data_IF_184125269397
#
_entry.id   IF_184125269397
#
_cell.length_a   1.000
_cell.length_b   1.000
_cell.length_c   1.000
_cell.angle_alpha   90.00
_cell.angle_beta   90.00
_cell.angle_gamma   90.00
#
_symmetry.space_group_name_H-M   'P 1'
#
loop_
_entity.id
_entity.type
_entity.pdbx_description
1 polymer ?
#
# COMPACT_ATOMS: atom_id res chain seq x y z
N UNK A 1 -51.66 -31.10 20.95
CA UNK A 1 -50.74 -30.11 21.01
C UNK A 1 -49.76 -29.40 20.01
N UNK A 2 -49.89 -28.72 19.59
CA UNK A 2 -48.87 -27.85 18.69
C UNK A 2 -49.30 -26.32 18.77
N UNK A 3 -48.52 -25.81 19.70
CA UNK A 3 -48.58 -24.22 20.18
C UNK A 3 -47.70 -23.75 19.37
N UNK A 4 -47.41 -23.69 18.24
CA UNK A 4 -47.21 -22.43 17.12
C UNK A 4 -47.37 -20.70 17.31
N UNK A 5 -46.39 -19.84 17.44
CA UNK A 5 -47.43 -18.73 17.63
C UNK A 5 -48.02 -17.96 16.11
N UNK A 6 -49.38 -17.74 16.72
CA UNK A 6 -50.04 -16.71 15.84
C UNK A 6 -49.81 -15.47 16.28
N UNK A 7 -49.34 -15.43 14.46
CA UNK A 7 -49.19 -13.86 14.77
C UNK A 7 -48.24 -13.60 13.08
N UNK A 8 -47.82 -13.58 12.79
CA UNK A 8 -46.35 -13.77 11.49
C UNK A 8 -47.35 -13.21 9.99
N UNK A 9 -48.46 -12.97 10.69
CA UNK A 9 -49.61 -12.45 9.08
C UNK A 9 -50.06 -11.26 9.04
N UNK A 10 -50.20 -10.35 9.78
CA UNK A 10 -50.70 -8.84 9.85
C UNK A 10 -50.30 -7.85 10.81
N UNK A 11 -49.54 -6.96 9.76
CA UNK A 11 -48.87 -5.78 10.43
C UNK A 11 -47.71 -5.09 9.18
N UNK A 12 -48.36 -4.45 8.58
CA UNK A 12 -47.45 -3.50 8.14
C UNK A 12 -47.60 -3.44 6.64
N UNK A 13 -47.90 -2.90 5.88
CA UNK A 13 -48.35 -2.45 4.83
C UNK A 13 -47.90 -1.16 4.57
N UNK A 14 -46.88 -0.64 5.45
CA UNK A 14 -46.84 0.89 5.96
C UNK A 14 -45.00 1.12 6.30
N UNK A 15 -44.26 -0.03 5.64
CA UNK A 15 -42.75 -0.13 5.73
C UNK A 15 -42.75 0.82 4.41
N UNK A 16 -43.01 2.70 4.95
CA UNK A 16 -42.18 3.50 4.29
C UNK A 16 -40.73 2.94 3.72
N UNK A 17 -40.81 2.04 2.24
CA UNK A 17 -39.95 1.74 1.86
C UNK A 17 -39.31 3.11 1.17
N UNK A 18 -37.88 3.69 2.14
CA UNK A 18 -37.21 4.72 1.56
C UNK A 18 -36.70 3.95 0.27
N UNK A 19 -37.51 3.97 -0.78
CA UNK A 19 -36.65 4.18 -2.25
C UNK A 19 -37.13 5.89 -2.81
N UNK A 20 -36.02 6.33 -2.67
CA UNK A 20 -36.04 7.68 -3.23
C UNK A 20 -36.50 7.77 -4.67
N UNK A 21 -37.66 8.46 -4.63
CA UNK A 21 -38.34 8.12 -6.02
C UNK A 21 -37.61 8.84 -7.22
N UNK A 22 -36.31 9.24 -7.28
CA UNK A 22 -35.85 9.57 -8.04
C UNK A 22 -33.86 9.13 -7.82
N UNK A 23 -34.17 7.74 -8.33
CA UNK A 23 -32.88 6.66 -8.59
C UNK A 23 -31.99 7.76 -9.48
N UNK A 24 -32.28 8.98 -10.02
CA UNK A 24 -31.54 9.82 -11.05
C UNK A 24 -30.20 10.65 -9.52
N UNK A 25 -30.85 11.21 -8.47
CA UNK A 25 -30.37 11.64 -7.22
C UNK A 25 -29.17 10.95 -6.41
N UNK A 26 -29.47 9.29 -7.11
CA UNK A 26 -28.42 8.48 -6.47
C UNK A 26 -27.43 8.47 -7.72
N UNK A 27 -26.70 10.33 -7.62
CA UNK A 27 -25.61 10.14 -8.00
C UNK A 27 -24.40 9.46 -7.36
N UNK A 28 -24.17 8.22 -7.66
CA UNK A 28 -22.89 7.19 -7.48
C UNK A 28 -21.86 8.23 -7.15
N UNK A 29 -20.65 8.06 -6.60
CA UNK A 29 -19.76 9.75 -6.52
C UNK A 29 -19.05 8.83 -7.14
N UNK A 30 -18.93 9.63 -8.82
CA UNK A 30 -18.74 8.97 -9.77
C UNK A 30 -17.19 8.99 -9.78
N UNK A 31 -16.75 7.19 -10.39
CA UNK A 31 -15.52 6.99 -9.96
C UNK A 31 -14.97 7.54 -11.27
N UNK A 32 -13.69 8.71 -10.48
CA UNK A 32 -13.56 9.60 -11.73
C UNK A 32 -12.20 8.39 -11.80
N UNK A 33 -12.42 8.35 -13.74
CA UNK A 33 -11.40 7.66 -14.24
C UNK A 33 -10.35 7.90 -14.24
N UNK A 34 -9.43 6.58 -14.06
CA UNK A 34 -8.15 6.73 -13.95
C UNK A 34 -7.79 6.93 -15.23
N UNK A 35 -6.78 7.96 -15.36
CA UNK A 35 -5.75 8.26 -16.62
C UNK A 35 -4.90 7.26 -16.87
N UNK A 36 -4.95 6.74 -18.22
CA UNK A 36 -3.48 5.57 -18.85
C UNK A 36 -2.51 6.15 -18.40
N UNK A 37 -1.51 5.10 -17.29
CA UNK A 37 -0.61 5.81 -16.83
C UNK A 37 0.62 5.64 -18.33
N UNK A 38 1.44 6.57 -18.14
CA UNK A 38 2.70 6.50 -19.02
C UNK A 38 3.84 5.55 -19.04
N UNK A 39 3.92 5.12 -20.42
CA UNK A 39 4.97 3.71 -19.94
C UNK A 39 6.40 3.75 -19.18
N UNK A 40 7.01 5.21 -19.18
CA UNK A 40 7.80 5.39 -18.09
C UNK A 40 7.29 4.99 -16.50
N UNK A 41 5.80 5.35 -16.37
CA UNK A 41 5.65 5.01 -15.24
C UNK A 41 5.17 3.33 -14.83
N UNK A 42 4.78 3.02 -16.51
CA UNK A 42 4.77 1.30 -16.14
C UNK A 42 5.86 0.53 -15.50
N UNK A 43 6.89 1.25 -16.94
CA UNK A 43 8.30 1.15 -16.59
C UNK A 43 8.57 0.75 -15.16
N UNK A 44 8.63 2.05 -14.60
CA UNK A 44 8.68 2.47 -13.00
C UNK A 44 7.78 1.19 -12.14
N UNK A 45 6.97 0.99 -12.13
CA UNK A 45 5.84 0.20 -11.71
C UNK A 45 6.58 -1.45 -12.05
N UNK A 46 6.68 -1.81 -13.24
CA UNK A 46 7.70 -3.32 -13.65
C UNK A 46 9.08 -3.77 -12.76
N UNK A 47 9.52 -2.69 -11.63
CA UNK A 47 11.11 -2.20 -11.47
C UNK A 47 11.31 -3.43 -10.72
N UNK A 48 10.38 -4.22 -9.87
CA UNK A 48 10.14 -5.52 -9.08
C UNK A 48 9.79 -6.90 -9.78
N UNK A 49 9.27 -6.66 -10.71
CA UNK A 49 8.55 -7.70 -10.96
C UNK A 49 9.79 -7.84 -12.49
N UNK A 50 10.10 -7.27 -12.95
CA UNK A 50 11.41 -7.41 -14.00
C UNK A 50 13.02 -7.81 -12.63
N UNK A 51 12.74 -7.37 -11.47
CA UNK A 51 14.16 -7.69 -10.79
C UNK A 51 13.46 -9.20 -10.54
N UNK A 52 12.69 -9.75 -9.76
CA UNK A 52 12.26 -10.97 -9.53
C UNK A 52 12.44 -11.65 -10.61
N UNK A 53 11.62 -11.30 -12.11
CA UNK A 53 11.63 -12.11 -12.98
C UNK A 53 12.67 -12.67 -13.88
N UNK A 54 13.75 -11.42 -13.78
CA UNK A 54 15.28 -11.88 -14.39
C UNK A 54 16.14 -12.36 -13.06
N UNK A 55 16.26 -12.15 -12.21
CA UNK A 55 16.56 -12.20 -10.72
C UNK A 55 16.74 -13.92 -10.41
N UNK A 56 15.49 -14.70 -10.79
CA UNK A 56 15.48 -16.21 -10.31
C UNK A 56 15.96 -16.98 -11.94
N UNK A 57 15.88 -16.70 -12.54
CA UNK A 57 16.17 -17.57 -13.78
C UNK A 57 18.09 -17.46 -14.12
N UNK A 58 18.62 -16.06 -13.57
CA UNK A 58 20.12 -15.99 -13.46
C UNK A 58 20.83 -16.79 -12.48
N UNK A 59 19.75 -16.85 -11.26
CA UNK A 59 20.44 -17.62 -10.12
C UNK A 59 19.92 -18.76 -10.02
N UNK A 60 19.38 -19.35 -10.99
CA UNK A 60 18.96 -20.90 -11.27
C UNK A 60 20.52 -21.28 -12.54
N UNK A 61 20.32 -20.47 -13.65
CA UNK A 61 21.52 -20.27 -14.78
C UNK A 61 22.64 -20.32 -13.81
N UNK A 62 23.38 -19.51 -12.98
CA UNK A 62 24.62 -19.31 -12.42
C UNK A 62 24.75 -20.83 -11.22
N UNK A 63 23.26 -21.15 -10.98
CA UNK A 63 23.64 -22.70 -10.17
C UNK A 63 24.05 -23.93 -11.02
N UNK A 64 23.26 -23.93 -12.25
CA UNK A 64 23.22 -25.02 -13.06
C UNK A 64 24.58 -24.98 -13.70
N UNK A 65 25.11 -23.66 -13.99
CA UNK A 65 26.33 -23.54 -14.68
C UNK A 65 27.66 -23.84 -13.71
N UNK A 66 27.61 -23.79 -12.69
CA UNK A 66 28.40 -24.19 -11.42
C UNK A 66 28.55 -25.34 -11.11
N UNK A 67 27.26 -26.41 -10.63
CA UNK A 67 27.60 -27.53 -10.21
C UNK A 67 27.18 -28.72 -11.20
N UNK A 68 26.07 -28.56 -12.37
CA UNK A 68 25.48 -29.38 -13.09
C UNK A 68 24.13 -29.34 -12.93
N UNK A 69 23.13 -29.85 -13.26
CA UNK A 69 21.62 -29.84 -13.57
C UNK A 69 20.86 -30.18 -11.87
N UNK A 70 20.96 -31.20 -12.21
CA UNK A 70 20.53 -31.55 -10.93
C UNK A 70 20.79 -31.22 -9.32
N UNK A 71 22.09 -31.31 -9.49
CA UNK A 71 22.73 -30.36 -8.74
C UNK A 71 22.26 -29.05 -7.72
N UNK A 72 22.62 -28.21 -9.13
CA UNK A 72 22.29 -27.16 -9.05
C UNK A 72 20.74 -26.65 -8.63
N UNK A 73 19.39 -27.54 -8.87
CA UNK A 73 18.54 -27.64 -8.09
C UNK A 73 18.33 -27.53 -6.46
N UNK A 74 19.17 -28.83 -6.12
CA UNK A 74 19.10 -29.20 -5.07
C UNK A 74 19.76 -28.36 -3.89
N UNK A 75 20.43 -27.41 -4.61
CA UNK A 75 21.55 -26.17 -3.96
C UNK A 75 20.56 -24.84 -3.58
N UNK A 76 19.69 -24.78 -5.09
CA UNK A 76 19.22 -23.49 -4.29
C UNK A 76 17.53 -24.11 -4.11
N UNK A 77 17.26 -25.40 -4.15
CA UNK A 77 16.36 -26.49 -3.09
C UNK A 77 16.39 -25.95 -1.71
N UNK A 78 17.87 -26.29 -1.07
CA UNK A 78 18.52 -26.70 0.05
C UNK A 78 18.87 -25.31 0.75
N UNK A 79 19.19 -24.02 -0.06
CA UNK A 79 19.34 -22.73 0.29
C UNK A 79 18.05 -22.41 0.69
N UNK A 80 16.89 -22.20 -0.27
CA UNK A 80 16.04 -21.82 0.14
C UNK A 80 15.06 -22.32 1.33
N UNK A 81 15.34 -23.94 1.65
CA UNK A 81 14.87 -24.54 2.80
C UNK A 81 15.74 -24.31 4.36
N UNK A 82 16.77 -24.20 3.81
CA UNK A 82 17.30 -23.35 4.92
C UNK A 82 16.90 -21.79 5.02
N UNK A 83 17.25 -21.09 4.36
CA UNK A 83 16.40 -19.86 4.28
C UNK A 83 15.16 -19.53 5.10
N UNK A 84 14.35 -20.72 4.79
CA UNK A 84 12.90 -20.96 5.52
C UNK A 84 12.80 -21.49 6.81
N UNK A 85 14.25 -22.21 7.30
CA UNK A 85 14.22 -22.78 8.42
C UNK A 85 14.65 -21.88 9.41
N UNK A 86 15.09 -20.78 8.98
CA UNK A 86 15.90 -19.28 10.53
C UNK A 86 14.46 -18.48 10.01
N UNK A 87 13.99 -18.20 11.48
CA UNK A 87 12.47 -17.34 11.95
C UNK A 87 13.37 -15.97 12.02
N UNK A 88 14.59 -15.73 12.15
CA UNK A 88 14.84 -14.41 11.88
C UNK A 88 15.35 -14.06 10.11
N UNK A 89 15.35 -15.14 9.60
CA UNK A 89 15.84 -14.52 8.07
C UNK A 89 14.40 -14.86 7.23
N UNK A 90 13.38 -15.27 7.49
CA UNK A 90 11.75 -15.77 7.50
C UNK A 90 11.38 -13.79 7.87
N UNK A 91 11.73 -13.01 8.92
CA UNK A 91 11.70 -11.83 8.62
C UNK A 91 11.85 -11.08 7.97
N UNK A 92 13.18 -11.07 7.59
CA UNK A 92 13.99 -10.18 7.38
C UNK A 92 13.04 -10.06 5.79
N UNK A 93 12.89 -11.41 5.23
CA UNK A 93 12.71 -11.51 3.40
C UNK A 93 10.92 -10.96 3.54
N UNK A 94 10.33 -11.30 4.50
CA UNK A 94 8.67 -11.01 4.75
C UNK A 94 9.34 -9.59 4.55
N UNK A 95 9.96 -9.28 5.05
CA UNK A 95 10.43 -7.27 5.60
C UNK A 95 10.88 -6.42 4.36
N UNK A 96 11.57 -7.45 3.41
CA UNK A 96 11.92 -7.23 1.76
C UNK A 96 10.87 -7.46 0.88
N UNK A 97 9.91 -8.17 1.42
CA UNK A 97 8.65 -8.64 0.33
C UNK A 97 7.88 -7.83 0.48
N UNK A 98 7.34 -7.11 1.66
CA UNK A 98 6.77 -6.03 1.78
C UNK A 98 6.85 -4.62 1.30
N UNK A 99 8.24 -4.31 1.50
CA UNK A 99 8.73 -3.14 0.99
C UNK A 99 8.35 -3.05 -0.52
N UNK A 100 8.41 -4.27 -1.48
CA UNK A 100 7.57 -4.59 -2.56
C UNK A 100 6.29 -4.70 -3.04
N UNK A 101 5.77 -4.84 -2.38
CA UNK A 101 4.17 -5.12 -2.03
C UNK A 101 3.21 -3.96 -1.96
N UNK A 102 3.95 -3.58 -1.01
CA UNK A 102 2.93 -2.25 -0.20
C UNK A 102 2.71 -1.16 -1.62
N UNK A 103 4.04 -0.64 -2.09
CA UNK A 103 3.85 0.29 -3.11
C UNK A 103 2.27 0.00 -4.24
N UNK A 104 2.88 -1.01 -4.65
CA UNK A 104 1.77 -1.53 -5.72
C UNK A 104 0.04 -1.19 -4.97
N UNK A 105 -0.14 -2.30 -3.83
CA UNK A 105 -1.04 -2.13 -2.97
C UNK A 105 -1.90 -0.61 -2.53
N UNK A 106 -0.60 0.04 -2.66
CA UNK A 106 -1.14 1.46 -1.80
C UNK A 106 -1.55 2.35 -3.33
N UNK A 107 -0.94 2.07 -4.75
CA UNK A 107 -1.11 2.00 -5.60
C UNK A 107 -2.90 1.93 -6.23
N UNK A 108 -3.50 0.89 -5.78
CA UNK A 108 -4.52 -0.62 -6.10
C UNK A 108 -5.21 0.69 -4.92
N UNK A 109 -4.74 0.81 -3.56
CA UNK A 109 -6.02 1.26 -2.77
C UNK A 109 -6.01 2.81 -2.87
N UNK A 110 -5.32 3.86 -3.35
CA UNK A 110 -5.46 4.95 -3.62
C UNK A 110 -6.64 4.91 -5.30
N UNK A 111 -6.32 4.14 -6.11
CA UNK A 111 -6.81 3.93 -7.39
C UNK A 111 -8.76 3.86 -6.89
N UNK A 112 -8.57 2.80 -6.02
CA UNK A 112 -10.20 2.53 -5.61
C UNK A 112 -10.56 3.24 -5.11
N UNK A 113 -10.17 4.35 -3.34
CA UNK A 113 -10.62 5.16 -2.90
C UNK A 113 -10.62 6.59 -3.90
N UNK A 114 -10.48 6.56 -5.04
CA UNK A 114 -10.49 7.89 -5.88
C UNK A 114 -9.63 8.48 -5.47
N UNK A 115 -8.32 8.49 -5.09
CA UNK A 115 -7.48 9.63 -4.53
C UNK A 115 -6.78 9.70 -5.92
N UNK A 116 -7.30 10.45 -6.76
CA UNK A 116 -6.94 11.12 -8.04
C UNK A 116 -6.60 12.35 -7.81
N UNK A 117 -5.92 13.18 -8.85
CA UNK A 117 -5.96 14.40 -9.00
C UNK A 117 -7.02 15.12 -10.19
N UNK A 118 -7.66 16.00 -10.15
CA UNK A 118 -8.87 16.40 -11.32
C UNK A 118 -8.30 16.24 -12.19
N UNK A 119 -7.35 15.70 -13.39
CA UNK A 119 -6.36 14.87 -14.76
C UNK A 119 -6.37 13.96 -14.36
N UNK A 120 -7.13 12.51 -13.48
CA UNK A 120 -7.38 11.37 -13.23
C UNK A 120 -5.49 11.07 -12.61
N UNK A 121 -4.68 11.42 -12.91
CA UNK A 121 -3.53 10.98 -11.92
C UNK A 121 -3.13 10.72 -10.91
N UNK A 122 -3.05 9.45 -10.49
CA UNK A 122 -2.80 8.87 -9.12
C UNK A 122 -1.04 9.62 -8.10
N UNK A 123 -1.33 8.97 -7.11
CA UNK A 123 -0.04 9.47 -6.40
C UNK A 123 1.08 8.50 -6.68
N UNK A 124 2.49 9.12 -7.33
CA UNK A 124 2.98 8.40 -7.70
C UNK A 124 4.28 7.94 -6.11
N UNK A 125 4.23 6.40 -6.30
CA UNK A 125 5.32 6.18 -5.08
C UNK A 125 6.51 6.26 -5.56
N UNK A 126 7.03 6.90 -4.74
CA UNK A 126 8.67 7.09 -4.80
C UNK A 126 9.41 6.13 -4.36
N UNK A 127 9.43 5.95 -3.42
CA UNK A 127 10.70 4.92 -2.54
C UNK A 127 9.28 4.42 -1.40
N UNK A 128 9.78 3.34 -0.55
CA UNK A 128 9.40 2.58 0.57
C UNK A 128 10.88 1.89 1.82
N UNK A 129 10.58 2.42 2.48
CA UNK A 129 12.17 2.20 3.66
C UNK A 129 11.75 0.95 4.58
N UNK A 130 11.80 0.17 4.97
CA UNK A 130 11.52 -1.14 6.06
C UNK A 130 11.44 -0.27 7.73
N UNK A 131 10.66 -0.50 8.22
CA UNK A 131 10.90 -0.04 9.51
C UNK A 131 9.96 -1.18 10.61
N UNK A 132 10.52 -0.99 11.74
CA UNK A 132 10.22 -1.66 12.87
C UNK A 132 8.90 -2.14 12.82
N UNK A 133 7.61 -1.06 12.99
CA UNK A 133 6.33 -1.11 12.66
C UNK A 133 6.17 -1.42 11.56
N UNK A 134 6.64 -1.55 10.35
CA UNK A 134 6.11 -2.12 8.97
C UNK A 134 6.70 -1.46 8.21
N UNK A 135 6.14 -0.93 7.68
CA UNK A 135 6.91 -0.04 5.83
C UNK A 135 6.61 1.52 6.00
N UNK A 136 7.29 2.89 5.62
CA UNK A 136 7.40 3.85 5.57
C UNK A 136 7.64 4.12 3.68
N UNK A 137 6.34 4.81 3.49
CA UNK A 137 6.25 4.69 2.02
C UNK A 137 6.23 6.71 1.61
N UNK A 138 6.86 6.73 0.68
CA UNK A 138 6.37 8.13 0.03
C UNK A 138 6.36 8.29 -1.36
N UNK A 139 5.43 8.97 -0.90
CA UNK A 139 4.43 9.79 -2.25
C UNK A 139 4.27 10.81 -2.55
N UNK A 140 4.70 11.22 -4.01
CA UNK A 140 4.42 12.42 -4.51
C UNK A 140 2.79 12.55 -4.88
N UNK A 141 2.57 13.48 -4.44
CA UNK A 141 1.58 13.87 -4.69
C UNK A 141 1.18 14.83 -6.19
N UNK A 142 0.22 14.52 -7.45
CA UNK A 142 0.29 15.29 -8.16
C UNK A 142 -0.33 16.31 -8.04
N UNK A 143 -0.31 17.75 -9.05
CA UNK A 143 -1.04 18.99 -9.04
C UNK A 143 -2.87 18.68 -8.48
N UNK A 144 -2.97 19.81 -7.41
CA UNK A 144 -4.26 19.52 -7.15
C UNK A 144 -4.97 18.39 -6.15
N UNK A 145 -3.82 17.49 -5.92
CA UNK A 145 -4.11 16.48 -4.93
C UNK A 145 -3.37 16.75 -3.69
N UNK A 146 -3.42 17.17 -2.54
CA UNK A 146 -3.51 17.29 -1.29
C UNK A 146 -2.87 16.39 -0.45
N UNK A 147 -2.06 16.31 0.69
CA UNK A 147 -2.09 15.45 1.39
C UNK A 147 -3.11 15.51 2.71
N UNK A 148 -4.24 16.54 2.49
CA UNK A 148 -5.26 15.82 3.29
C UNK A 148 -6.32 14.89 2.80
N UNK A 149 -6.30 14.93 1.40
CA UNK A 149 -6.99 14.30 0.98
C UNK A 149 -6.52 12.70 0.40
N UNK A 150 -5.78 12.23 0.98
CA UNK A 150 -4.90 11.03 0.79
C UNK A 150 -5.07 10.58 2.19
N UNK A 151 -4.82 11.43 3.06
CA UNK A 151 -5.38 11.40 4.81
C UNK A 151 -6.90 10.87 4.69
N UNK A 152 -7.75 11.68 3.89
CA UNK A 152 -9.25 11.22 4.44
C UNK A 152 -9.37 9.66 3.84
N UNK A 153 -9.10 9.15 2.52
CA UNK A 153 -8.75 8.11 2.91
C UNK A 153 -8.45 7.04 3.21
N UNK A 154 -7.65 6.99 4.52
CA UNK A 154 -7.11 6.58 5.21
C UNK A 154 -7.44 5.11 5.73
N UNK A 155 -8.76 4.79 6.15
CA UNK A 155 -9.35 3.56 6.22
C UNK A 155 -9.30 2.49 5.24
N UNK A 156 -9.52 2.91 3.56
CA UNK A 156 -9.50 2.09 2.55
C UNK A 156 -8.18 1.87 2.11
N UNK A 157 -7.39 2.85 2.10
CA UNK A 157 -5.77 2.61 2.01
C UNK A 157 -5.09 1.20 3.20
N UNK A 158 -5.68 1.80 3.82
CA UNK A 158 -5.90 0.59 5.00
C UNK A 158 -5.75 -0.86 4.83
N UNK A 159 -7.14 -0.75 4.58
CA UNK A 159 -7.66 -1.99 4.36
C UNK A 159 -6.81 -2.72 2.69
N UNK A 160 -6.68 -1.73 2.16
CA UNK A 160 -6.09 -1.88 0.84
C UNK A 160 -4.46 -2.67 0.90
N UNK A 161 -3.89 -2.00 1.91
CA UNK A 161 -2.84 -2.48 2.42
C UNK A 161 -2.55 -3.57 3.21
N UNK A 162 -3.47 -4.28 3.51
CA UNK A 162 -4.02 -5.50 4.80
C UNK A 162 -3.00 -4.78 5.76
N UNK A 163 -2.56 -3.13 6.11
CA UNK A 163 -2.22 -2.78 7.29
C UNK A 163 -2.83 -2.83 8.66
N UNK A 164 -3.22 -2.69 9.52
CA UNK A 164 -3.53 -2.51 10.84
C UNK A 164 -3.36 -0.94 10.94
N UNK A 165 -2.83 -0.26 10.59
CA UNK A 165 -2.83 1.17 10.66
C UNK A 165 -2.23 1.86 9.80
N UNK A 166 -3.01 2.87 9.29
CA UNK A 166 -1.78 3.78 8.09
C UNK A 166 -1.74 5.30 8.46
N UNK A 167 -0.61 5.90 8.92
CA UNK A 167 -0.28 7.04 9.20
C UNK A 167 -0.02 8.18 8.27
N UNK A 168 -0.62 9.21 7.94
CA UNK A 168 0.05 10.00 7.28
C UNK A 168 0.63 11.21 7.45
N UNK A 169 1.74 11.79 6.96
CA UNK A 169 2.18 12.73 7.38
C UNK A 169 2.97 14.06 6.46
N UNK A 170 2.62 15.12 6.76
CA UNK A 170 2.85 16.00 5.86
C UNK A 170 4.18 16.59 5.86
N UNK A 171 5.09 17.01 4.50
CA UNK A 171 6.21 17.69 4.30
C UNK A 171 5.99 19.07 4.77
N UNK A 172 6.49 19.85 6.00
CA UNK A 172 6.21 21.37 6.19
C UNK A 172 7.51 21.48 5.37
N UNK A 173 7.21 22.35 4.49
CA UNK A 173 8.21 23.28 3.50
C UNK A 173 8.38 23.09 1.91
N UNK A 174 9.66 23.00 1.70
CA UNK A 174 9.43 23.64 0.23
C UNK A 174 9.26 22.36 -0.85
N UNK A 175 8.62 21.14 -0.43
CA UNK A 175 7.82 19.87 -0.93
C UNK A 175 6.85 20.34 -0.42
N UNK A 176 5.13 21.10 -0.99
CA UNK A 176 4.33 20.60 -0.77
C UNK A 176 3.46 19.25 -1.19
N UNK A 177 3.96 18.30 -2.46
CA UNK A 177 3.92 17.61 -2.88
C UNK A 177 3.96 16.09 -2.34
N UNK A 178 5.14 16.12 -1.36
CA UNK A 178 5.75 14.92 -1.22
C UNK A 178 5.31 14.39 -0.03
N UNK A 179 4.28 13.95 0.36
CA UNK A 179 3.76 12.92 1.63
C UNK A 179 4.26 11.34 2.28
N UNK A 180 4.34 11.53 3.36
CA UNK A 180 5.33 10.22 4.00
C UNK A 180 4.04 9.30 4.46
N UNK A 181 3.75 7.50 4.58
CA UNK A 181 2.79 7.18 4.49
C UNK A 181 3.60 6.26 5.40
N UNK A 182 3.46 5.92 6.79
CA UNK A 182 3.45 5.04 7.43
C UNK A 182 2.65 3.79 7.45
N UNK A 183 2.47 2.62 7.18
CA UNK A 183 1.88 1.50 6.83
C UNK A 183 2.25 0.63 8.17
N UNK A 184 1.75 0.31 8.91
CA UNK A 184 1.65 -0.17 10.07
C UNK A 184 1.34 -1.72 10.48
N UNK A 185 1.92 -2.41 10.88
CA UNK A 185 1.46 -3.92 10.32
C UNK A 185 2.14 -4.62 11.72
N UNK A 186 2.51 -3.90 13.12
CA UNK A 186 2.63 -4.26 14.12
C UNK A 186 2.29 -3.55 15.04
N UNK A 187 1.18 -3.59 16.01
CA UNK A 187 0.75 -1.97 16.58
C UNK A 187 1.19 -1.89 17.31
N UNK A 188 2.43 -2.57 18.12
CA UNK A 188 3.14 -1.89 19.22
C UNK A 188 4.45 -1.05 19.23
N UNK A 189 4.86 -0.64 17.93
CA UNK A 189 6.01 -0.17 17.67
C UNK A 189 5.80 1.44 17.26
N UNK A 190 4.60 1.56 17.50
CA UNK A 190 4.31 3.38 16.63
C UNK A 190 4.85 4.48 17.22
N UNK A 191 5.13 4.33 18.48
CA UNK A 191 4.74 5.68 19.16
C UNK A 191 6.35 6.48 19.82
N UNK A 192 7.20 6.11 18.79
CA UNK A 192 8.98 6.43 19.71
C UNK A 192 9.76 7.07 17.89
N UNK A 193 9.46 6.37 16.87
CA UNK A 193 10.51 5.95 15.79
C UNK A 193 10.63 7.37 14.86
N UNK A 194 11.30 8.47 15.43
CA UNK A 194 12.14 9.14 14.19
C UNK A 194 12.75 8.70 12.93
N UNK A 195 12.75 8.93 11.96
CA UNK A 195 13.15 8.12 10.60
C UNK A 195 14.53 8.13 10.85
N UNK A 196 15.23 7.04 11.47
CA UNK A 196 16.64 7.01 11.47
C UNK A 196 17.35 6.27 10.60
N UNK A 197 16.49 6.23 9.19
CA UNK A 197 17.46 5.61 7.85
C UNK A 197 17.19 6.22 6.75
N UNK A 198 17.21 7.43 6.24
CA UNK A 198 17.29 8.14 5.05
C UNK A 198 18.32 7.63 3.78
N UNK A 199 18.12 7.61 2.87
CA UNK A 199 19.11 6.77 1.94
C UNK A 199 19.90 8.25 1.36
N UNK A 200 21.47 8.25 1.31
CA UNK A 200 21.86 9.35 1.40
C UNK A 200 21.33 10.08 0.11
N UNK A 201 21.24 10.17 -0.89
CA UNK A 201 20.96 10.53 -2.44
C UNK A 201 19.56 11.25 -1.47
N UNK A 202 18.83 11.11 -0.54
CA UNK A 202 17.47 11.84 -0.43
C UNK A 202 17.46 12.76 0.88
N UNK A 203 18.95 12.59 1.72
CA UNK A 203 19.39 13.73 2.64
C UNK A 203 19.06 14.63 2.20
N UNK A 204 18.98 15.59 0.98
CA UNK A 204 19.38 16.48 0.53
C UNK A 204 17.81 17.19 0.59
N UNK A 205 16.87 15.94 0.48
CA UNK A 205 15.55 16.78 0.94
C UNK A 205 14.95 16.78 2.35
N UNK A 206 15.60 16.24 3.63
CA UNK A 206 16.29 16.63 4.73
C UNK A 206 16.41 17.55 5.15
N UNK A 207 17.78 18.17 4.61
CA UNK A 207 18.16 19.29 4.82
C UNK A 207 17.64 20.65 5.28
N UNK A 208 16.26 20.84 4.73
CA UNK A 208 15.14 21.85 4.86
C UNK A 208 14.54 21.13 6.17
N UNK A 209 14.29 21.97 7.28
CA UNK A 209 13.27 21.89 8.50
C UNK A 209 12.39 20.80 8.22
N UNK A 210 11.82 20.00 7.77
CA UNK A 210 10.57 19.30 7.34
C UNK A 210 10.54 18.45 8.42
N UNK A 211 9.82 19.55 9.82
CA UNK A 211 8.91 18.16 10.50
C UNK A 211 7.82 17.87 9.78
N UNK A 212 7.98 16.25 9.73
CA UNK A 212 6.50 15.50 9.67
C UNK A 212 5.94 15.71 10.78
N UNK A 213 4.93 16.69 10.51
CA UNK A 213 3.68 16.72 11.35
C UNK A 213 2.61 16.13 11.35
N UNK A 214 2.30 14.81 12.19
CA UNK A 214 1.11 13.86 11.77
C UNK A 214 -0.06 14.56 11.77
N UNK A 215 -1.03 13.97 10.85
CA UNK A 215 -2.49 14.36 11.11
C UNK A 215 -2.89 13.92 12.86
N UNK A 216 -3.53 14.86 13.34
CA UNK A 216 -4.46 14.06 14.24
C UNK A 216 -5.27 12.99 14.35
N UNK A 217 -5.19 12.00 14.50
CA UNK A 217 -6.25 10.90 15.05
C UNK A 217 -7.78 11.56 15.21
N UNK A 218 -8.22 11.28 13.37
CA UNK A 218 -9.73 11.50 13.80
C UNK A 218 -10.76 10.42 14.43
#
# INVERSE_FOLDING_TARGET
>A
MNTGPKGWHQGGADEDSFVPADLSELEWPTRTAVARPLPTTVLWRWRYETAVLGGAPLLWWGSVRSIGGLAGLSVVTGVVAVLASIPALRRWLSGLLWTVVTPHRLRVGCAEAGVVSPQGKLPAVLFTLRKPYGERVYLWCPAGLGPADVAAARPAIAAACWADDVVFYQTSGQYPPLVAVDVVRLPGTVLDTEPKTIPAVWKRFVRHDGRFEGFPPR
#
